data_IF_268801568456
#
_entry.id   IF_268801568456
#
_cell.length_a   1.000
_cell.length_b   1.000
_cell.length_c   1.000
_cell.angle_alpha   90.00
_cell.angle_beta   90.00
_cell.angle_gamma   90.00
#
_symmetry.space_group_name_H-M   'P 1'
#
loop_
_entity.id
_entity.type
_entity.pdbx_description
1 polymer ?
#
# COMPACT_ATOMS: atom_id res chain seq x y z
N UNK A 1 14.83 3.77 -12.26
CA UNK A 1 14.22 4.29 -12.55
C UNK A 1 13.07 4.58 -11.28
N UNK A 2 13.44 5.88 -11.03
CA UNK A 2 12.57 5.52 -9.41
C UNK A 2 10.78 5.88 -9.38
N UNK A 3 10.44 5.33 -9.07
CA UNK A 3 8.57 4.84 -8.87
C UNK A 3 8.52 6.11 -7.70
N UNK A 4 7.75 6.99 -8.03
CA UNK A 4 7.33 7.97 -6.83
C UNK A 4 6.16 7.50 -6.17
N UNK A 5 6.02 7.21 -5.43
CA UNK A 5 5.18 6.86 -4.27
C UNK A 5 3.66 7.14 -4.28
N UNK A 6 3.50 8.56 -4.64
CA UNK A 6 2.46 9.34 -4.55
C UNK A 6 1.30 8.38 -5.95
N UNK A 7 2.37 8.32 -6.69
CA UNK A 7 1.43 7.70 -8.32
C UNK A 7 0.82 6.45 -7.87
N UNK A 8 1.27 5.93 -7.44
CA UNK A 8 0.56 4.17 -6.35
C UNK A 8 0.40 4.17 -5.10
N UNK A 9 0.62 4.87 -4.38
CA UNK A 9 0.04 4.71 -3.24
C UNK A 9 -1.28 6.09 -2.87
N UNK A 10 -2.29 5.73 -1.99
CA UNK A 10 -3.00 6.58 -1.74
C UNK A 10 -2.97 7.20 -0.59
N UNK A 11 -2.02 8.30 -0.68
CA UNK A 11 -1.39 8.85 0.41
C UNK A 11 -1.96 9.71 0.93
N UNK A 12 -3.47 10.37 0.59
CA UNK A 12 -4.31 11.32 1.17
C UNK A 12 -5.30 10.68 2.10
N UNK A 13 -5.18 9.31 1.57
CA UNK A 13 -6.16 8.57 2.72
C UNK A 13 -5.53 7.66 3.67
N UNK A 14 -4.37 7.59 2.97
CA UNK A 14 -3.03 6.65 3.99
C UNK A 14 -1.82 7.49 4.03
N UNK A 15 -2.25 8.84 5.23
CA UNK A 15 -0.72 9.99 5.59
C UNK A 15 0.05 9.16 6.04
N UNK A 16 0.95 8.01 5.71
CA UNK A 16 1.78 7.37 5.79
C UNK A 16 3.12 7.96 5.58
N UNK A 17 3.26 9.03 4.96
CA UNK A 17 4.28 9.25 4.62
C UNK A 17 5.17 10.46 5.11
N UNK A 18 3.79 11.15 6.47
CA UNK A 18 4.17 12.04 7.31
C UNK A 18 3.72 11.91 8.55
N UNK A 19 4.84 12.06 9.48
CA UNK A 19 5.09 11.53 11.33
C UNK A 19 3.30 12.36 11.08
N UNK A 20 3.12 11.85 12.76
CA UNK A 20 2.04 12.27 13.59
C UNK A 20 1.37 10.82 14.16
N UNK A 21 -0.07 11.57 14.85
CA UNK A 21 -0.98 10.99 15.54
C UNK A 21 -1.71 10.47 14.52
N UNK A 22 -2.19 10.51 13.40
CA UNK A 22 -2.99 9.66 11.88
C UNK A 22 -2.61 8.20 11.81
N UNK A 23 -0.58 8.95 11.80
CA UNK A 23 0.26 7.87 10.83
C UNK A 23 0.04 6.52 12.16
N UNK A 24 0.47 7.48 13.36
CA UNK A 24 0.15 6.42 14.73
C UNK A 24 -0.96 5.35 15.11
N UNK A 25 -2.20 6.33 14.65
CA UNK A 25 -3.31 5.26 14.42
C UNK A 25 -3.59 4.22 13.76
N UNK A 26 -3.61 5.02 12.83
CA UNK A 26 -3.33 3.48 11.78
C UNK A 26 -2.28 2.59 11.45
N UNK A 27 -1.27 2.81 11.91
CA UNK A 27 -0.28 1.55 12.48
C UNK A 27 -0.97 0.52 13.60
N UNK A 28 -1.21 1.48 15.02
CA UNK A 28 -2.07 0.50 15.46
C UNK A 28 -2.91 0.12 15.33
N UNK A 29 -4.31 0.32 14.66
CA UNK A 29 -5.06 -0.07 14.43
C UNK A 29 -4.49 -1.98 13.54
N UNK A 30 -4.03 -1.50 12.52
CA UNK A 30 -3.25 -2.89 11.48
C UNK A 30 -2.87 -3.46 12.37
N UNK A 31 -1.84 -3.38 13.45
CA UNK A 31 -1.17 -4.19 14.34
C UNK A 31 -2.14 -5.02 15.11
N UNK A 32 -2.91 -4.07 15.21
CA UNK A 32 -4.35 -4.94 16.38
C UNK A 32 -4.89 -5.84 15.78
N UNK A 33 -5.55 -5.40 14.31
CA UNK A 33 -5.87 -6.93 13.39
C UNK A 33 -4.81 -7.80 13.27
N UNK A 34 -3.78 -7.87 13.22
CA UNK A 34 -2.69 -8.95 12.78
C UNK A 34 -2.42 -9.80 13.95
N UNK A 35 -2.74 -8.64 15.52
CA UNK A 35 -2.64 -9.59 16.14
C UNK A 35 -3.73 -10.03 16.74
N UNK A 36 -5.02 -10.26 16.48
CA UNK A 36 -6.39 -10.49 16.83
C UNK A 36 -7.00 -12.04 15.75
N UNK A 37 -6.28 -11.67 14.25
CA UNK A 37 -6.62 -12.81 12.88
C UNK A 37 -5.52 -12.50 12.02
N UNK A 38 -4.37 -12.75 12.72
CA UNK A 38 -3.27 -13.24 11.50
C UNK A 38 -3.04 -12.08 10.53
N UNK A 39 -3.79 -10.96 9.97
CA UNK A 39 -3.98 -10.69 8.56
C UNK A 39 -5.13 -8.98 9.12
N UNK A 40 -4.34 -7.99 7.96
CA UNK A 40 -4.89 -7.40 8.16
C UNK A 40 -5.55 -6.38 6.95
N UNK A 41 -6.13 -5.67 6.20
CA UNK A 41 -7.38 -5.84 4.87
C UNK A 41 -6.83 -4.06 4.71
N UNK A 42 -6.21 -3.55 4.35
CA UNK A 42 -6.02 -2.09 3.87
C UNK A 42 -6.77 -1.85 2.37
N UNK A 43 -8.11 -1.50 2.63
CA UNK A 43 -8.83 -1.16 1.45
C UNK A 43 -8.32 -0.08 0.44
N UNK A 44 -7.97 -0.45 -0.54
CA UNK A 44 -7.74 0.54 -2.08
C UNK A 44 -6.49 1.83 -1.47
N UNK A 45 -5.53 0.66 -0.93
CA UNK A 45 -4.48 0.64 -0.48
C UNK A 45 -3.40 1.55 -1.99
N UNK A 46 -3.35 0.68 -3.22
CA UNK A 46 -3.11 1.18 -4.08
C UNK A 46 -4.25 1.96 -5.35
N UNK A 47 -3.62 2.95 -5.67
CA UNK A 47 -4.35 3.73 -6.74
C UNK A 47 -4.41 2.82 -8.13
N UNK A 48 -5.97 2.95 -7.93
CA UNK A 48 -7.41 2.23 -9.02
C UNK A 48 -6.13 2.15 -10.48
N UNK A 49 -5.43 4.04 -10.97
CA UNK A 49 -4.90 3.97 -11.72
C UNK A 49 -3.49 3.73 -12.36
N UNK A 50 -3.11 2.92 -11.30
CA UNK A 50 -1.85 2.28 -10.92
C UNK A 50 -1.50 0.58 -11.38
N UNK A 51 -2.52 0.14 -10.78
CA UNK A 51 -2.92 -0.79 -11.25
C UNK A 51 -2.45 -2.05 -12.59
N UNK A 52 -2.80 -1.59 -13.66
CA UNK A 52 -2.55 -1.35 -14.80
C UNK A 52 -0.86 -1.64 -14.75
N UNK A 53 -0.08 -0.88 -14.59
CA UNK A 53 1.14 -0.32 -14.74
C UNK A 53 1.81 -1.47 -13.87
N UNK A 54 1.61 -2.01 -12.49
CA UNK A 54 1.82 -2.67 -11.99
C UNK A 54 1.69 -4.23 -12.54
N UNK A 55 0.49 -4.56 -12.80
CA UNK A 55 0.25 -6.20 -13.57
C UNK A 55 1.31 -6.04 -14.84
N UNK A 56 1.49 -4.82 -15.49
CA UNK A 56 2.41 -4.93 -16.86
C UNK A 56 3.93 -5.08 -16.52
N UNK A 57 4.36 -4.94 -15.33
CA UNK A 57 5.82 -4.90 -14.79
C UNK A 57 6.04 -6.49 -14.13
N UNK A 58 4.88 -6.89 -13.50
CA UNK A 58 4.70 -8.29 -12.55
C UNK A 58 4.33 -9.40 -13.89
N UNK A 59 3.98 -9.41 -15.00
CA UNK A 59 3.96 -10.15 -16.37
C UNK A 59 5.20 -10.06 -16.99
N UNK A 60 6.10 -9.22 -17.11
CA UNK A 60 7.38 -8.91 -17.91
C UNK A 60 8.29 -9.84 -16.90
N UNK A 61 8.30 -9.92 -15.71
CA UNK A 61 9.22 -10.94 -14.88
C UNK A 61 8.68 -12.14 -14.88
N UNK A 62 6.93 -12.63 -14.77
CA UNK A 62 6.70 -13.87 -14.91
C UNK A 62 7.30 -15.18 -15.27
N UNK A 63 8.14 -14.88 -16.45
CA UNK A 63 8.83 -15.91 -17.25
C UNK A 63 10.13 -16.17 -16.31
N UNK A 64 10.52 -15.60 -15.36
CA UNK A 64 11.86 -16.13 -14.70
C UNK A 64 11.35 -16.20 -13.53
N UNK A 65 10.72 -17.25 -13.40
CA UNK A 65 9.61 -17.79 -12.21
C UNK A 65 10.76 -19.19 -11.52
#
# INVERSE_FOLDING_TARGET
>A
MAVNVEQVIDLDRYPIHRQGPERAALVASVQSEIRSVGCAVIKQFVKQSAIPSLVAESDSVAHLG
#
